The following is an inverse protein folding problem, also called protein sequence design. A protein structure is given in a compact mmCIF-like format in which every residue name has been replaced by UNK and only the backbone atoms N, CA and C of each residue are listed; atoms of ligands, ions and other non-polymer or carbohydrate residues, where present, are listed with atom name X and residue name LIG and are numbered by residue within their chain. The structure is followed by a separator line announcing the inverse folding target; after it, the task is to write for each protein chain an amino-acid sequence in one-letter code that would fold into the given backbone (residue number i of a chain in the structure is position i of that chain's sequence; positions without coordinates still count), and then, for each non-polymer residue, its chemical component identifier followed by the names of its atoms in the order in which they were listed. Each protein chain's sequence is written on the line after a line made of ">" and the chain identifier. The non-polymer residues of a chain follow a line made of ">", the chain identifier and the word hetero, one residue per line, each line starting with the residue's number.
data_IF_213616052255
#
_entry.id   IF_213616052255
#
_cell.length_a   1.000
_cell.length_b   1.000
_cell.length_c   1.000
_cell.angle_alpha   90.00
_cell.angle_beta   90.00
_cell.angle_gamma   90.00
#
_symmetry.space_group_name_H-M   'P 1'
#
loop_
_entity.id
_entity.type
_entity.pdbx_description
1 polymer ?
#
# COMPACT_ATOMS: atom_id res chain seq x y z
N UNK A 1 -18.93 -11.56 17.15
CA UNK A 1 -18.33 -11.44 15.64
C UNK A 1 -16.78 -11.24 16.36
N UNK A 2 -16.12 -12.30 16.19
CA UNK A 2 -14.71 -11.77 16.44
C UNK A 2 -13.96 -11.70 15.24
N UNK A 3 -13.06 -10.41 15.28
CA UNK A 3 -11.98 -9.52 14.42
C UNK A 3 -11.93 -10.21 13.25
N UNK A 4 -12.22 -9.70 12.17
CA UNK A 4 -11.98 -10.96 10.85
C UNK A 4 -10.34 -11.37 10.67
N UNK A 5 -10.28 -12.42 11.26
CA UNK A 5 -8.67 -13.05 10.68
C UNK A 5 -8.46 -12.03 9.91
N UNK A 6 -7.16 -11.93 10.30
CA UNK A 6 -6.21 -10.70 9.64
C UNK A 6 -5.14 -11.24 8.59
N UNK A 7 -5.60 -11.20 7.16
CA UNK A 7 -5.16 -12.25 6.39
C UNK A 7 -3.93 -11.66 5.74
N UNK A 8 -2.50 -12.11 5.85
CA UNK A 8 -1.29 -11.37 5.47
C UNK A 8 -0.90 -11.86 4.03
N UNK A 9 0.01 -10.99 3.57
CA UNK A 9 0.75 -10.96 2.29
C UNK A 9 1.22 -12.34 1.87
N UNK A 10 1.73 -12.75 3.22
CA UNK A 10 2.67 -13.96 2.63
C UNK A 10 1.71 -15.15 2.52
N UNK A 11 0.53 -14.97 3.35
CA UNK A 11 -0.50 -16.40 3.24
C UNK A 11 -1.13 -16.25 1.76
N UNK A 12 -1.46 -15.26 0.98
CA UNK A 12 -2.23 -15.15 0.17
C UNK A 12 -0.68 -15.54 -0.92
N UNK A 13 0.47 -15.43 -0.76
CA UNK A 13 1.36 -15.91 -1.90
C UNK A 13 1.48 -17.22 -1.65
N UNK A 14 1.28 -18.01 -0.60
CA UNK A 14 2.04 -19.45 -0.45
C UNK A 14 -0.05 -20.17 -0.73
N UNK A 15 -0.85 -19.97 -0.69
CA UNK A 15 -1.94 -20.32 -0.45
C UNK A 15 -2.97 -19.57 -1.65
N UNK A 16 -2.43 -19.26 -3.07
CA UNK A 16 -3.04 -18.41 -3.43
C UNK A 16 -4.90 -19.32 -3.70
N UNK A 17 -4.30 -19.77 -3.87
CA UNK A 17 -5.94 -21.04 -4.87
C UNK A 17 -7.09 -21.45 -3.09
N UNK A 18 -6.50 -21.14 -2.20
CA UNK A 18 -7.46 -21.46 -1.36
C UNK A 18 -8.19 -20.21 -0.91
N UNK A 19 -7.07 -18.67 -1.14
CA UNK A 19 -7.38 -17.84 -0.39
C UNK A 19 -8.44 -16.70 -1.71
N UNK A 20 -8.75 -17.36 -2.89
CA UNK A 20 -9.11 -16.44 -3.57
C UNK A 20 -10.51 -16.09 -3.68
N UNK A 21 -10.82 -14.94 -3.85
CA UNK A 21 -12.17 -14.27 -3.08
C UNK A 21 -12.17 -13.56 -2.00
N UNK A 22 -11.10 -13.90 -1.17
CA UNK A 22 -11.07 -13.41 0.27
C UNK A 22 -10.89 -11.89 0.02
N UNK A 23 -12.04 -11.77 1.29
CA UNK A 23 -11.69 -9.86 1.09
C UNK A 23 -10.30 -9.54 2.08
N UNK A 24 -9.82 -8.50 1.35
CA UNK A 24 -8.42 -8.26 2.40
C UNK A 24 -8.57 -6.73 2.30
N UNK A 25 -7.90 -6.06 3.68
CA UNK A 25 -7.33 -4.73 3.52
C UNK A 25 -5.94 -4.57 3.66
N UNK A 26 -5.14 -4.57 2.73
CA UNK A 26 -4.09 -4.19 2.68
C UNK A 26 -3.55 -2.28 2.28
N UNK A 27 -1.83 -2.65 2.58
CA UNK A 27 -1.05 -1.11 2.28
C UNK A 27 0.05 -1.01 2.43
N UNK A 28 0.43 0.15 1.74
CA UNK A 28 1.95 0.11 1.84
C UNK A 28 1.88 1.39 0.71
N UNK A 29 3.43 1.75 0.64
CA UNK A 29 4.34 2.36 -0.68
C UNK A 29 3.63 1.83 -1.71
N UNK A 30 3.49 2.87 -2.15
CA UNK A 30 3.39 2.89 -3.88
C UNK A 30 4.90 2.38 -4.74
N UNK A 31 5.29 1.31 -5.56
CA UNK A 31 6.36 1.02 -5.64
C UNK A 31 6.58 1.28 -7.64
N UNK A 32 5.12 1.18 -8.19
CA UNK A 32 5.07 1.44 -9.36
C UNK A 32 3.72 1.34 -9.58
N UNK A 33 2.96 2.27 -11.00
CA UNK A 33 2.21 2.08 -11.29
C UNK A 33 2.55 1.42 -12.90
N UNK A 34 1.13 1.15 -13.18
CA UNK A 34 1.17 0.41 -14.66
C UNK A 34 -0.28 0.17 -15.32
N UNK A 35 -0.38 0.89 -16.22
CA UNK A 35 -1.14 1.17 -16.80
C UNK A 35 -1.84 -0.16 -18.24
N UNK A 36 -2.75 -0.46 -17.91
CA UNK A 36 -3.17 -1.17 -19.18
C UNK A 36 -4.46 -1.05 -19.58
N UNK A 37 -4.66 -1.64 -20.80
CA UNK A 37 -6.28 -0.92 -21.77
C UNK A 37 -7.42 -0.61 -20.97
N UNK A 38 -7.97 -2.13 -20.59
CA UNK A 38 -8.76 -2.01 -19.21
C UNK A 38 -8.73 -1.72 -17.43
N UNK A 39 -7.48 -1.59 -17.06
CA UNK A 39 -7.14 -1.63 -15.43
C UNK A 39 -5.66 -1.06 -15.60
N UNK A 40 -5.67 -0.64 -14.09
CA UNK A 40 -4.07 -0.07 -13.44
C UNK A 40 -3.42 -1.13 -12.63
N UNK A 41 -2.67 -1.36 -12.80
CA UNK A 41 -1.79 -1.98 -12.19
C UNK A 41 -0.70 -1.40 -10.88
N UNK A 42 -1.04 -1.04 -9.75
CA UNK A 42 0.13 -0.59 -8.57
C UNK A 42 0.68 -1.53 -7.36
N UNK A 43 1.87 -1.74 -8.17
CA UNK A 43 3.45 -2.43 -7.18
C UNK A 43 2.64 -1.82 -6.30
N UNK A 44 2.23 -2.42 -4.95
CA UNK A 44 2.98 -1.93 -3.66
C UNK A 44 3.63 -2.95 -2.66
N UNK A 45 4.68 -1.83 -1.89
CA UNK A 45 5.23 -2.39 -1.27
C UNK A 45 4.33 -2.69 0.60
N UNK A 46 4.09 -3.84 0.96
CA UNK A 46 3.22 -3.89 1.64
C UNK A 46 3.33 -3.08 3.65
N UNK A 47 2.84 -2.71 3.80
CA UNK A 47 2.92 -2.38 5.44
C UNK A 47 2.04 -2.44 6.38
N UNK A 48 2.35 -2.66 7.82
CA UNK A 48 1.21 -2.71 8.73
C UNK A 48 0.39 -1.91 8.38
N UNK A 49 -0.83 -1.77 8.48
CA UNK A 49 -1.97 -0.78 8.75
C UNK A 49 -2.19 -0.38 10.41
N UNK A 50 -2.12 0.49 10.43
CA UNK A 50 -2.88 1.22 12.11
C UNK A 50 -4.47 1.22 12.40
N UNK A 51 -4.63 1.41 13.07
CA UNK A 51 -5.94 1.56 13.51
C UNK A 51 -7.42 2.18 12.48
N UNK A 52 -6.39 3.59 12.00
CA UNK A 52 -7.33 4.48 11.01
C UNK A 52 -7.15 3.38 9.76
N UNK A 53 -6.01 2.79 9.44
CA UNK A 53 -5.87 2.22 8.28
C UNK A 53 -4.62 2.91 7.64
N UNK A 54 -3.85 3.77 7.96
CA UNK A 54 -2.89 3.90 7.56
C UNK A 54 -1.48 2.98 7.27
N UNK A 55 -0.75 2.52 6.35
CA UNK A 55 0.06 1.74 6.09
C UNK A 55 1.00 2.48 7.10
N UNK A 56 1.94 2.12 8.15
CA UNK A 56 3.22 2.74 9.26
C UNK A 56 4.35 2.14 8.33
N UNK A 57 4.34 3.28 7.73
CA UNK A 57 5.86 3.49 6.78
C UNK A 57 7.51 3.07 7.36
N UNK A 58 7.04 3.15 8.78
CA UNK A 58 8.72 2.87 9.49
C UNK A 58 8.87 1.44 9.80
N UNK A 59 7.18 0.70 9.63
CA UNK A 59 7.40 -0.87 9.92
C UNK A 59 7.77 -1.36 8.84
N UNK A 60 8.61 -2.50 9.26
CA UNK A 60 9.00 -3.55 8.25
C UNK A 60 8.03 -4.39 7.06
N UNK A 61 8.48 -4.11 5.98
CA UNK A 61 7.79 -5.02 5.00
C UNK A 61 7.10 -6.24 5.38
N UNK A 62 6.00 -6.38 4.32
CA UNK A 62 5.09 -7.41 4.56
C UNK A 62 5.11 -8.34 3.60
N UNK A 63 5.66 -7.83 2.56
CA UNK A 63 6.12 -7.95 1.37
C UNK A 63 5.00 -7.33 0.12
N UNK A 64 5.63 -7.50 -0.82
CA UNK A 64 4.75 -6.98 -2.09
C UNK A 64 3.88 -7.50 -2.75
N UNK A 65 2.81 -7.09 -3.25
CA UNK A 65 1.20 -7.38 -3.80
C UNK A 65 0.84 -6.48 -4.79
N UNK A 66 -0.13 -6.41 -5.69
CA UNK A 66 -0.43 -6.01 -6.87
C UNK A 66 -2.08 -5.50 -6.51
N UNK A 67 -2.37 -4.20 -6.55
CA UNK A 67 -3.89 -4.03 -6.58
C UNK A 67 -4.32 -3.35 -8.20
N UNK A 68 -5.30 -4.56 -8.68
CA UNK A 68 -5.76 -3.73 -9.98
C UNK A 68 -6.78 -3.34 -10.14
N UNK A 69 -6.76 -2.10 -10.46
CA UNK A 69 -8.26 -0.46 -10.42
C UNK A 69 -8.92 -0.70 -11.46
N UNK A 70 -9.46 -1.41 -11.55
CA UNK A 70 -10.26 -0.50 -13.06
C UNK A 70 -9.98 0.65 -13.65
N UNK A 71 -10.10 1.07 -14.93
CA UNK A 71 -9.56 2.19 -16.00
C UNK A 71 -7.76 2.51 -15.90
N UNK A 72 -7.69 3.80 -16.13
CA UNK A 72 -6.94 4.33 -15.89
C UNK A 72 -6.45 5.38 -14.51
N UNK A 73 -5.60 4.88 -13.97
CA UNK A 73 -5.06 5.91 -13.08
C UNK A 73 -3.22 7.04 -13.40
N UNK A 74 -3.52 7.76 -13.00
CA UNK A 74 -2.33 9.12 -13.63
C UNK A 74 -1.34 9.06 -12.64
N UNK A 75 -0.27 8.38 -13.18
CA UNK A 75 0.83 8.27 -11.88
C UNK A 75 1.39 9.46 -11.87
N UNK A 76 0.82 10.74 -11.98
CA UNK A 76 1.04 11.84 -11.38
C UNK A 76 0.77 12.06 -9.89
N UNK A 77 -0.66 11.44 -10.01
CA UNK A 77 -1.52 11.51 -8.54
C UNK A 77 -0.93 10.46 -8.18
N UNK A 78 -0.91 9.57 -8.48
CA UNK A 78 0.15 8.07 -7.45
C UNK A 78 1.04 7.76 -7.15
N UNK A 79 1.91 9.05 -7.08
CA UNK A 79 3.35 8.87 -6.99
C UNK A 79 4.27 7.54 -6.42
N UNK A 80 5.23 7.56 -6.92
CA UNK A 80 6.06 6.49 -5.89
C UNK A 80 6.11 7.19 -4.77
N UNK A 81 6.18 6.62 -3.76
CA UNK A 81 7.08 6.35 -2.30
C UNK A 81 5.30 7.24 -1.40
N UNK A 82 4.12 7.53 -2.02
CA UNK A 82 2.91 7.37 -1.52
C UNK A 82 2.66 6.19 -0.79
N UNK A 83 1.47 6.95 0.80
CA UNK A 83 0.63 5.74 1.33
C UNK A 83 -0.86 5.52 0.59
N UNK A 84 -0.91 4.08 0.53
CA UNK A 84 -1.89 3.82 -0.25
C UNK A 84 -2.12 2.62 0.54
N UNK A 85 -4.03 2.90 0.82
CA UNK A 85 -5.07 1.49 1.23
C UNK A 85 -5.59 1.28 0.87
N UNK A 86 -6.03 -0.05 0.42
CA UNK A 86 -6.59 -0.38 -0.74
C UNK A 86 -7.54 -1.74 -0.01
N UNK A 87 -9.01 -1.92 -0.30
CA UNK A 87 -9.80 -2.90 -0.03
C UNK A 87 -9.95 -3.81 -1.14
N UNK A 88 -10.11 -4.64 -1.04
CA UNK A 88 -11.05 -5.65 -2.12
C UNK A 88 -10.82 -7.25 -2.30
N UNK A 89 -10.90 -8.00 -3.25
CA UNK A 89 -10.71 -8.99 -2.87
C UNK A 89 -9.51 -9.70 -4.20
N UNK A 90 -9.04 -10.69 -3.01
CA UNK A 90 -7.81 -11.75 -3.89
C UNK A 90 -8.18 -12.74 -4.89
N UNK A 91 -7.46 -12.20 -6.40
CA UNK A 91 -7.41 -13.01 -7.52
C UNK A 91 -6.58 -14.23 -8.02
N UNK A 92 -6.49 -14.06 -8.96
CA UNK A 92 -5.47 -14.92 -9.53
C UNK A 92 -3.91 -14.15 -9.61
N UNK A 93 -2.83 -14.72 -8.86
CA UNK A 93 -1.57 -14.07 -8.84
C UNK A 93 -1.13 -13.70 -9.90
N UNK A 94 -0.21 -12.17 -9.97
CA UNK A 94 0.26 -12.34 -11.61
C UNK A 94 2.32 -12.30 -11.00
N UNK A 95 2.62 -12.92 -11.87
CA UNK A 95 3.70 -13.24 -11.91
C UNK A 95 4.92 -12.62 -12.40
N UNK A 96 5.74 -11.80 -11.91
CA UNK A 96 6.30 -10.24 -12.92
C UNK A 96 7.57 -10.57 -12.01
N UNK A 97 8.56 -10.25 -13.04
CA UNK A 97 10.18 -9.73 -12.31
C UNK A 97 10.38 -8.97 -11.51
N UNK A 98 11.01 -9.03 -10.22
CA UNK A 98 11.83 -7.92 -9.37
C UNK A 98 13.49 -7.91 -9.98
N UNK A 99 14.03 -6.80 -11.16
CA UNK A 99 15.11 -7.68 -11.31
C UNK A 99 15.26 -8.74 -12.07
N UNK A 100 16.09 -9.85 -11.78
CA UNK A 100 16.02 -11.06 -12.21
C UNK A 100 15.49 -12.12 -11.52
N UNK A 101 15.36 -11.47 -10.45
CA UNK A 101 14.09 -12.27 -9.52
C UNK A 101 12.77 -12.95 -10.12
N UNK A 102 11.79 -13.77 -10.11
CA UNK A 102 10.70 -13.89 -10.71
C UNK A 102 9.65 -14.37 -9.43
N UNK A 103 8.74 -13.30 -9.43
CA UNK A 103 8.25 -13.10 -7.94
C UNK A 103 6.72 -13.34 -8.25
N UNK A 104 6.00 -14.39 -7.57
CA UNK A 104 4.87 -14.07 -7.78
C UNK A 104 3.62 -13.24 -6.53
N UNK A 105 3.35 -12.23 -7.35
CA UNK A 105 2.24 -11.09 -6.74
C UNK A 105 0.60 -11.68 -6.46
N UNK A 106 0.67 -11.45 -5.09
CA UNK A 106 -0.71 -11.56 -4.82
C UNK A 106 -1.60 -10.61 -5.52
N UNK A 107 -2.85 -10.38 -6.13
CA UNK A 107 -3.39 -9.44 -6.60
C UNK A 107 -4.75 -9.47 -5.78
N UNK A 108 -4.83 -7.74 -5.39
CA UNK A 108 -6.05 -7.15 -4.88
C UNK A 108 -6.93 -6.96 -5.91
N UNK A 109 -8.05 -7.44 -6.27
CA UNK A 109 -8.74 -6.57 -7.07
C UNK A 109 -9.39 -5.65 -6.46
N UNK A 110 -9.25 -4.38 -6.49
CA UNK A 110 -9.72 -2.84 -5.65
C UNK A 110 -11.14 -2.90 -6.10
N UNK A 111 -11.95 -2.65 -4.76
CA UNK A 111 -13.22 -2.18 -4.57
C UNK A 111 -12.61 -0.84 -3.85
N UNK A 112 -12.06 -0.40 -2.94
CA UNK A 112 -11.73 0.65 -2.43
C UNK A 112 -10.37 1.21 -2.45
N UNK A 113 -9.85 2.41 -2.99
CA UNK A 113 -8.58 2.65 -2.17
C UNK A 113 -8.42 4.16 -1.64
N UNK A 114 -7.40 4.26 -0.82
CA UNK A 114 -7.33 5.33 -0.08
C UNK A 114 -5.58 6.25 -0.21
N UNK A 115 -5.58 7.10 -0.91
CA UNK A 115 -4.14 7.54 -0.95
C UNK A 115 -3.72 8.80 -0.53
N UNK A 116 -2.92 8.23 1.04
CA UNK A 116 -3.15 9.13 2.41
C UNK A 116 -2.37 10.81 2.00
N UNK A 117 -2.90 11.63 2.65
CA UNK A 117 -2.03 12.93 2.21
C UNK A 117 -0.44 13.03 2.89
N UNK A 118 0.09 13.48 1.80
CA UNK A 118 1.49 13.62 2.09
C UNK A 118 1.39 14.59 3.47
N UNK A 119 2.25 14.34 4.81
CA UNK A 119 2.47 14.81 6.09
C UNK A 119 3.66 16.00 5.67
N UNK A 120 2.55 17.22 5.60
CA UNK A 120 3.44 18.43 5.32
C UNK A 120 4.34 18.30 6.83
N UNK A 121 5.62 18.34 6.62
CA UNK A 121 6.58 18.49 8.05
C UNK A 121 6.40 20.31 7.89
N UNK A 122 5.61 20.92 8.46
CA UNK A 122 5.92 22.66 9.06
C UNK A 122 7.33 22.30 9.47
N UNK A 123 8.09 22.84 9.37
CA UNK A 123 9.37 23.21 10.05
C UNK A 123 8.98 24.09 11.25
N UNK A 124 8.88 23.83 12.23
CA UNK A 124 8.61 24.99 13.56
C UNK A 124 9.25 26.19 13.33
N UNK A 125 9.20 26.99 13.11
CA UNK A 125 10.26 27.86 12.80
C UNK A 125 10.07 28.12 14.65
N UNK A 126 11.70 28.21 15.02
CA UNK A 126 12.42 28.30 16.10
C UNK A 126 12.10 29.99 16.16
N UNK A 127 10.96 30.00 17.44
CA UNK A 127 10.67 31.30 18.06
C UNK A 127 11.65 31.71 18.43
N UNK A 128 13.10 32.36 18.50
CA UNK A 128 14.22 32.84 19.32
C UNK A 128 13.25 34.10 20.00
N UNK A 129 13.06 33.43 21.02
CA UNK A 129 12.39 34.78 21.82
C UNK A 129 13.61 36.02 22.13
N UNK A 130 13.31 37.10 21.85
CA UNK A 130 14.43 37.97 22.29
C UNK A 130 14.31 38.18 23.90
N UNK A 131 13.99 37.63 24.41
CA UNK A 131 13.77 37.73 26.25
C UNK A 131 13.89 37.26 26.70
N UNK A 132 14.73 35.79 26.24
CA UNK A 132 15.06 34.80 27.36
C UNK A 132 16.80 35.40 27.69
N UNK A 133 16.60 35.97 28.61
CA UNK A 133 17.84 36.13 29.79
C UNK A 133 18.07 35.28 30.71
N UNK A 134 19.00 34.53 30.43
CA UNK A 134 19.37 33.16 31.95
C UNK A 134 20.16 34.55 32.95
N UNK A 135 19.48 34.07 34.15
CA UNK A 135 19.89 34.68 35.60
C UNK A 135 20.95 33.95 35.92
#
# INVERSE_FOLDING_TARGET
>A
MGPPTKLEISDARLNPKALKGSRVRWGGNVVAVENFKTYTLLEILGRPLSDNGKPDESAKSMGRFMARVPGFLDPEEHPKGRLLSVTGKLSTPIEKRIGEYLYDYPVVDAEARYLWPKEEVYPYPYYRDPFYYPW
#
